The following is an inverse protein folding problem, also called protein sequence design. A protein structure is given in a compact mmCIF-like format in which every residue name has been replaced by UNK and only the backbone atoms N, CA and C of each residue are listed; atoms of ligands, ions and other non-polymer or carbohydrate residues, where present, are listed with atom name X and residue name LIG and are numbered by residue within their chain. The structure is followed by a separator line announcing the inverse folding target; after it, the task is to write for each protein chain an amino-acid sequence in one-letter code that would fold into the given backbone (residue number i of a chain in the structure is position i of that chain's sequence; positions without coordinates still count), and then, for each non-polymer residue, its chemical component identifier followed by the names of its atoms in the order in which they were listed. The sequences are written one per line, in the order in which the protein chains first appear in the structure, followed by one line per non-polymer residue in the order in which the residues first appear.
data_IF_471107918984
#
_entry.id   IF_471107918984
#
_cell.length_a   1.000
_cell.length_b   1.000
_cell.length_c   1.000
_cell.angle_alpha   90.00
_cell.angle_beta   90.00
_cell.angle_gamma   90.00
#
_symmetry.space_group_name_H-M   'P 1'
#
loop_
_entity.id
_entity.type
_entity.pdbx_description
1 polymer ?
#
# COMPACT_ATOMS: atom_id res chain seq x y z
N UNK A 1 -9.74 21.35 18.75
CA UNK A 1 -9.49 21.02 18.19
C UNK A 1 -8.93 20.71 17.55
N UNK A 2 -8.88 20.54 17.40
CA UNK A 2 -8.30 20.27 16.69
C UNK A 2 -7.75 19.27 16.47
N UNK A 3 -8.34 19.29 15.79
CA UNK A 3 -7.90 18.23 14.82
C UNK A 3 -6.85 17.83 14.10
N UNK A 4 -6.55 16.93 14.27
CA UNK A 4 -5.13 17.08 14.30
C UNK A 4 -5.59 16.61 12.75
N UNK A 5 -4.98 16.20 12.16
CA UNK A 5 -4.86 15.72 10.45
C UNK A 5 -4.84 14.61 10.64
N UNK A 6 -5.61 14.13 9.56
CA UNK A 6 -5.87 12.67 9.51
C UNK A 6 -4.79 11.76 8.61
N UNK A 7 -3.94 11.91 9.19
CA UNK A 7 -3.24 11.03 7.90
C UNK A 7 -3.25 9.11 7.82
N UNK A 8 -3.63 9.11 7.02
CA UNK A 8 -3.98 7.63 6.37
C UNK A 8 -3.06 7.07 5.44
N UNK A 9 -2.93 5.15 6.05
CA UNK A 9 -1.65 4.80 5.21
C UNK A 9 -2.30 4.73 4.15
N UNK A 10 -1.83 4.41 2.93
CA UNK A 10 -2.20 3.66 1.92
C UNK A 10 -0.85 2.56 0.96
N UNK A 11 -1.84 1.60 0.77
CA UNK A 11 -0.86 0.70 0.04
C UNK A 11 -0.76 0.89 -1.41
N UNK A 12 0.66 1.07 -2.24
CA UNK A 12 0.70 1.04 -3.49
C UNK A 12 0.90 -0.08 -4.30
N UNK A 13 0.20 -0.67 -5.26
CA UNK A 13 0.65 -1.62 -5.96
C UNK A 13 0.90 -1.26 -7.56
N UNK A 14 2.12 -1.14 -7.78
CA UNK A 14 2.50 -1.23 -9.05
C UNK A 14 2.47 -2.91 -9.84
N UNK A 15 2.01 -2.75 -10.89
CA UNK A 15 1.99 -4.40 -11.57
C UNK A 15 2.09 -3.77 -13.18
N UNK A 16 2.35 -4.22 -14.12
CA UNK A 16 2.42 -4.35 -15.22
C UNK A 16 2.66 -2.80 -15.94
N UNK A 17 2.94 -1.63 -15.30
CA UNK A 17 2.71 -0.36 -15.79
C UNK A 17 1.62 0.20 -15.37
N UNK A 18 0.81 -0.60 -14.09
CA UNK A 18 -0.37 -0.29 -13.61
C UNK A 18 -0.26 0.06 -12.11
N UNK A 19 -1.08 1.13 -11.75
CA UNK A 19 -0.41 1.50 -10.18
C UNK A 19 -2.27 1.53 -10.03
N UNK A 20 -1.93 0.47 -8.58
CA UNK A 20 -3.31 0.92 -7.84
C UNK A 20 -3.07 1.38 -6.33
N UNK A 21 -4.34 1.57 -5.97
CA UNK A 21 -3.96 2.45 -4.54
C UNK A 21 -5.40 1.64 -3.45
N UNK A 22 -4.78 1.43 -2.58
CA UNK A 22 -5.55 0.81 -1.13
C UNK A 22 -5.23 0.78 0.00
N UNK A 23 -5.98 0.87 0.50
CA UNK A 23 -6.51 1.49 2.38
C UNK A 23 -5.11 0.46 3.40
N UNK A 24 -5.09 -0.73 2.80
CA UNK A 24 -4.57 -1.76 3.53
C UNK A 24 -4.04 -2.62 2.86
N UNK A 25 -3.08 -3.62 3.51
CA UNK A 25 -2.34 -4.67 2.45
C UNK A 25 -3.26 -5.92 2.65
N UNK A 26 -4.66 -5.74 3.63
CA UNK A 26 -5.57 -7.10 3.31
C UNK A 26 -6.16 -6.74 2.05
N UNK A 27 -6.98 -5.34 2.36
CA UNK A 27 -7.63 -4.99 0.79
C UNK A 27 -6.47 -4.77 -0.53
N UNK A 28 -5.32 -5.04 -0.41
CA UNK A 28 -4.83 -5.29 -1.75
C UNK A 28 -4.86 -6.80 -2.02
N UNK A 29 -4.65 -8.02 -1.01
CA UNK A 29 -4.68 -9.15 -1.17
C UNK A 29 -6.11 -9.86 -1.43
N UNK A 30 -7.34 -9.07 -1.26
CA UNK A 30 -8.39 -9.02 -1.34
C UNK A 30 -9.00 -9.29 -2.54
N UNK A 31 -7.93 -8.10 -3.59
CA UNK A 31 -8.52 -8.01 -5.03
C UNK A 31 -7.58 -8.72 -6.00
N UNK A 32 -6.38 -9.37 -5.24
CA UNK A 32 -5.61 -9.84 -6.50
C UNK A 32 -5.28 -10.96 -5.78
N UNK A 33 -5.14 -11.90 -6.48
CA UNK A 33 -4.57 -13.66 -5.91
C UNK A 33 -2.84 -13.56 -5.88
N UNK A 34 -2.51 -14.49 -5.00
CA UNK A 34 -1.18 -14.50 -5.16
C UNK A 34 -0.17 -15.17 -6.29
N UNK A 35 -1.43 -15.61 -7.42
CA UNK A 35 -0.83 -15.78 -8.29
C UNK A 35 -0.55 -14.61 -9.52
N UNK A 36 -1.63 -13.91 -9.24
CA UNK A 36 -1.23 -12.27 -10.11
C UNK A 36 -0.13 -12.01 -9.81
N UNK A 37 0.09 -11.47 -8.41
CA UNK A 37 1.14 -10.52 -7.64
C UNK A 37 2.45 -11.45 -7.07
N UNK A 38 2.56 -12.44 -7.78
CA UNK A 38 3.24 -13.59 -7.00
C UNK A 38 3.76 -13.38 -5.44
N UNK A 39 2.92 -13.31 -4.72
CA UNK A 39 3.59 -13.35 -3.39
C UNK A 39 2.12 -13.64 -2.49
N UNK A 40 2.15 -14.03 -1.61
CA UNK A 40 1.00 -14.41 -0.84
C UNK A 40 0.85 -13.28 0.29
N UNK A 41 -0.32 -13.12 1.05
CA UNK A 41 -0.78 -12.09 2.10
C UNK A 41 0.19 -12.00 3.35
N UNK A 42 0.51 -13.49 3.62
CA UNK A 42 1.30 -13.74 5.21
C UNK A 42 2.36 -13.30 4.82
N UNK A 43 3.05 -13.53 3.74
CA UNK A 43 4.19 -12.94 3.86
C UNK A 43 4.59 -11.59 3.22
N UNK A 44 3.47 -11.12 2.97
CA UNK A 44 3.93 -9.50 2.67
C UNK A 44 3.79 -8.97 4.40
N UNK A 45 2.64 -9.64 5.26
CA UNK A 45 2.19 -9.51 6.26
C UNK A 45 3.81 -9.30 7.07
N UNK A 46 4.44 -10.52 7.38
CA UNK A 46 5.30 -10.76 8.02
C UNK A 46 6.95 -9.69 7.50
N UNK A 47 6.27 -9.45 5.58
CA UNK A 47 7.61 -8.95 5.29
C UNK A 47 8.00 -7.66 6.09
N UNK A 48 6.73 -6.79 6.70
CA UNK A 48 6.98 -5.40 7.04
C UNK A 48 6.92 -4.36 6.16
N UNK A 49 6.08 -4.11 5.01
CA UNK A 49 6.22 -3.36 4.17
C UNK A 49 6.06 -2.39 4.99
N UNK A 50 6.97 -0.90 4.57
CA UNK A 50 6.72 0.43 4.90
C UNK A 50 6.83 1.33 4.16
N UNK A 51 7.29 2.54 4.70
CA UNK A 51 7.85 3.57 3.52
C UNK A 51 9.11 3.00 3.25
N UNK A 52 9.81 3.08 4.28
CA UNK A 52 11.43 2.87 3.50
C UNK A 52 11.50 1.69 3.60
N UNK A 53 10.82 0.18 3.46
CA UNK A 53 11.02 -1.02 3.26
C UNK A 53 9.63 -1.62 2.47
N UNK A 54 9.58 -1.52 0.98
CA UNK A 54 8.79 -1.74 -0.58
C UNK A 54 9.51 -2.69 -0.71
N UNK A 55 8.42 -4.13 -0.86
CA UNK A 55 8.40 -5.14 -1.35
C UNK A 55 8.81 -4.85 -2.87
N UNK A 56 9.88 -5.56 -3.48
CA UNK A 56 10.11 -5.35 -4.59
C UNK A 56 9.99 -6.85 -5.40
N UNK A 57 9.15 -7.26 -5.82
CA UNK A 57 8.47 -8.90 -6.11
C UNK A 57 8.97 -8.77 -8.08
N UNK A 58 9.41 -9.93 -8.19
CA UNK A 58 9.46 -9.86 -9.89
C UNK A 58 8.16 -9.81 -10.65
N UNK A 59 7.00 -9.69 -9.56
CA UNK A 59 5.50 -9.55 -10.74
C UNK A 59 5.00 -7.92 -10.56
N UNK A 60 5.31 -7.43 -9.33
CA UNK A 60 4.91 -6.36 -9.20
C UNK A 60 6.06 -5.86 -7.73
N UNK A 61 5.54 -4.61 -7.79
CA UNK A 61 5.77 -3.65 -6.39
C UNK A 61 5.01 -3.17 -5.25
N UNK A 62 5.22 -3.37 -4.34
CA UNK A 62 4.21 -2.69 -3.53
C UNK A 62 4.95 -1.89 -2.31
N UNK A 63 4.65 -0.90 -2.19
CA UNK A 63 5.13 0.19 -1.46
C UNK A 63 3.88 0.52 -0.27
N UNK A 64 4.65 1.68 0.89
CA UNK A 64 3.29 1.66 1.60
C UNK A 64 3.68 3.22 1.70
N UNK A 65 2.55 4.21 1.87
CA UNK A 65 2.97 5.25 1.94
C UNK A 65 1.52 6.33 2.73
N UNK A 66 2.08 7.51 3.10
CA UNK A 66 0.91 8.18 4.08
C UNK A 66 -0.02 9.58 3.14
N UNK A 67 -1.13 9.13 2.96
CA UNK A 67 -1.77 10.22 2.42
C UNK A 67 -1.81 11.59 3.08
N UNK A 68 -0.75 12.88 3.10
CA UNK A 68 -1.79 13.59 4.26
C UNK A 68 -2.39 15.05 3.24
N UNK A 69 -3.51 15.35 4.30
CA UNK A 69 -4.64 15.65 3.67
C UNK A 69 -4.45 17.15 4.07
N UNK A 70 -4.65 18.23 3.04
CA UNK A 70 -4.29 19.21 3.09
C UNK A 70 -4.91 19.77 4.22
N UNK A 71 -4.84 20.44 5.44
CA UNK A 71 -5.62 21.63 6.07
C UNK A 71 -6.25 22.39 5.09
N UNK A 72 -7.05 22.76 4.90
CA UNK A 72 -7.68 23.65 4.26
C UNK A 72 -6.84 24.58 4.53
N UNK A 73 -6.71 25.79 4.06
CA UNK A 73 -6.11 26.59 3.92
C UNK A 73 -7.46 27.15 3.47
N UNK A 74 -7.63 27.62 3.90
CA UNK A 74 -8.09 28.73 3.46
C UNK A 74 -8.22 29.50 2.60
#
# INVERSE_FOLDING_TARGET
MEKQKQNRAVVHLEIEGKHYYYGNLKALCENWDKEEIGVAYNYLKNYGIDEQNPYIGKKCTIRKGIIVTSPHKA
#
